data_IF_203135589110
#
_entry.id   IF_203135589110
#
_cell.length_a   1.000
_cell.length_b   1.000
_cell.length_c   1.000
_cell.angle_alpha   90.00
_cell.angle_beta   90.00
_cell.angle_gamma   90.00
#
_symmetry.space_group_name_H-M   'P 1'
#
loop_
_entity.id
_entity.type
_entity.pdbx_description
1 polymer ?
#
# COMPACT_ATOMS: atom_id res chain seq x y z
N UNK A 1 -20.59 38.56 9.00
CA UNK A 1 -19.37 37.53 9.18
C UNK A 1 -18.97 36.87 8.10
N UNK A 2 -17.83 37.32 7.76
CA UNK A 2 -17.42 36.39 6.45
C UNK A 2 -17.14 35.01 6.38
N UNK A 3 -18.16 33.99 6.01
CA UNK A 3 -17.83 32.58 5.95
C UNK A 3 -16.53 32.65 5.28
N UNK A 4 -15.38 32.16 5.46
CA UNK A 4 -13.93 31.98 4.96
C UNK A 4 -14.58 30.59 4.06
N UNK A 5 -14.84 30.48 2.69
CA UNK A 5 -14.60 29.41 1.73
C UNK A 5 -13.81 28.16 2.62
N UNK A 6 -14.33 27.43 2.64
CA UNK A 6 -13.20 26.05 2.95
C UNK A 6 -12.12 26.37 1.61
N UNK A 7 -10.82 26.28 1.52
CA UNK A 7 -10.24 25.82 0.25
C UNK A 7 -9.92 24.62 0.15
N UNK A 8 -10.45 23.69 -0.61
CA UNK A 8 -10.12 22.36 -0.70
C UNK A 8 -8.45 21.91 -1.01
N UNK A 9 -7.78 21.62 -0.23
CA UNK A 9 -6.30 21.00 -1.00
C UNK A 9 -6.41 19.95 -1.41
N UNK A 10 -6.10 20.09 -3.25
CA UNK A 10 -6.38 18.96 -4.21
C UNK A 10 -4.75 19.13 -5.03
N UNK A 11 -4.19 17.47 -5.14
CA UNK A 11 -3.30 17.23 -5.37
C UNK A 11 -3.93 16.68 -7.01
N UNK A 12 -3.19 17.15 -8.41
CA UNK A 12 -3.90 16.58 -9.18
C UNK A 12 -2.66 15.96 -10.48
N UNK A 13 -3.22 15.18 -10.92
CA UNK A 13 -2.02 14.81 -12.37
C UNK A 13 -2.80 14.38 -13.07
N UNK A 14 -1.94 14.91 -14.69
CA UNK A 14 -2.53 13.98 -15.54
C UNK A 14 -2.03 12.59 -16.49
N UNK A 15 -1.62 12.20 -15.56
CA UNK A 15 -0.99 10.55 -15.82
C UNK A 15 -1.44 9.92 -14.81
N UNK A 16 -1.17 8.57 -15.04
CA UNK A 16 -1.46 7.24 -14.05
C UNK A 16 -0.04 7.39 -12.96
N UNK A 17 0.06 7.06 -11.83
CA UNK A 17 1.23 6.84 -11.02
C UNK A 17 2.29 5.64 -12.47
N UNK A 18 3.21 5.82 -12.26
CA UNK A 18 4.30 3.96 -12.72
C UNK A 18 3.84 2.98 -11.55
N UNK A 19 4.07 1.86 -12.20
CA UNK A 19 4.15 0.82 -11.60
C UNK A 19 5.34 0.45 -11.10
N UNK A 20 6.25 0.98 -11.41
CA UNK A 20 7.41 1.17 -10.97
C UNK A 20 7.60 1.30 -9.27
N UNK A 21 8.86 0.72 -8.55
CA UNK A 21 9.16 0.87 -6.88
C UNK A 21 8.80 2.68 -6.66
N UNK A 22 9.51 3.35 -7.78
CA UNK A 22 9.50 4.69 -7.72
C UNK A 22 8.03 5.77 -8.37
N UNK A 23 7.26 5.03 -9.09
CA UNK A 23 6.49 5.61 -8.89
C UNK A 23 5.09 5.14 -7.96
N UNK A 24 5.58 4.01 -7.30
CA UNK A 24 4.82 3.45 -5.95
C UNK A 24 5.38 4.46 -4.79
N UNK A 25 6.18 5.15 -4.40
CA UNK A 25 7.43 5.43 -3.53
C UNK A 25 6.47 6.98 -3.71
N UNK A 26 6.83 7.89 -5.43
CA UNK A 26 6.37 9.30 -5.48
C UNK A 26 5.23 9.63 -6.16
N UNK A 27 4.42 8.75 -6.60
CA UNK A 27 3.31 9.16 -7.45
C UNK A 27 2.51 8.68 -7.27
N UNK A 28 1.91 6.88 -6.66
CA UNK A 28 0.95 6.69 -6.00
C UNK A 28 0.12 7.39 -5.19
N UNK A 29 -1.45 7.54 -5.02
CA UNK A 29 -1.97 8.28 -4.03
C UNK A 29 -2.13 7.82 -2.36
N UNK A 30 -1.82 8.27 -1.74
CA UNK A 30 -1.98 8.02 -0.51
C UNK A 30 -3.21 8.17 0.22
N UNK A 31 -3.38 7.38 1.01
CA UNK A 31 -4.87 7.05 1.84
C UNK A 31 -4.91 6.56 2.75
N UNK A 32 -5.77 6.66 3.94
CA UNK A 32 -5.60 5.86 4.63
C UNK A 32 -6.44 6.28 6.32
N UNK A 33 -6.59 5.89 7.40
CA UNK A 33 -7.78 6.48 8.43
C UNK A 33 -6.88 6.22 9.81
N UNK A 34 -5.30 5.71 10.05
CA UNK A 34 -4.13 5.53 10.96
C UNK A 34 -4.23 4.39 11.59
N UNK A 35 -5.20 3.58 10.87
CA UNK A 35 -5.12 1.41 11.35
C UNK A 35 -4.69 1.16 9.72
N UNK A 36 -5.57 1.48 9.01
CA UNK A 36 -5.48 0.58 7.02
C UNK A 36 -4.80 2.08 6.55
N UNK A 37 -4.15 1.60 5.40
CA UNK A 37 -3.22 2.61 4.72
C UNK A 37 -3.04 1.78 3.02
N UNK A 38 -3.50 2.59 2.26
CA UNK A 38 -2.93 2.22 0.84
C UNK A 38 -2.32 3.06 -0.37
N UNK A 39 -1.80 2.71 -1.29
CA UNK A 39 -1.55 3.31 -2.56
C UNK A 39 -2.32 3.03 -3.41
N UNK A 40 -2.93 4.34 -3.86
CA UNK A 40 -3.65 4.10 -5.40
C UNK A 40 -3.04 4.63 -6.40
N UNK A 41 -2.94 3.74 -8.00
CA UNK A 41 -2.25 3.87 -8.98
C UNK A 41 -2.73 4.61 -10.02
N UNK A 42 -4.65 4.92 -9.76
CA UNK A 42 -5.06 5.16 -10.57
C UNK A 42 -4.72 5.03 -12.54
N UNK A 43 -4.41 3.61 -12.66
CA UNK A 43 -4.37 3.76 -13.93
C UNK A 43 -5.46 3.07 -15.03
N UNK A 44 -5.18 2.91 -15.84
CA UNK A 44 -5.85 3.26 -17.13
C UNK A 44 -6.22 1.64 -17.76
N UNK A 45 -7.55 1.40 -17.62
CA UNK A 45 -7.88 -0.27 -17.82
C UNK A 45 -7.65 -1.38 -17.03
N UNK A 46 -6.91 -0.35 -15.67
CA UNK A 46 -6.37 -1.55 -14.40
C UNK A 46 -7.01 -0.60 -13.12
N UNK A 47 -6.61 -1.09 -12.74
CA UNK A 47 -6.47 -0.29 -10.76
C UNK A 47 -5.63 -1.54 -9.72
N UNK A 48 -4.34 -0.68 -9.80
CA UNK A 48 -3.78 -1.46 -8.29
C UNK A 48 -3.74 -0.73 -6.86
N UNK A 49 -3.97 -1.32 -6.28
CA UNK A 49 -4.35 -0.95 -4.70
C UNK A 49 -3.07 -1.59 -3.76
N UNK A 50 -2.33 -0.97 -3.45
CA UNK A 50 -1.24 -1.62 -2.59
C UNK A 50 -1.95 -1.54 -0.82
N UNK A 51 -2.61 -2.08 -0.29
CA UNK A 51 -2.90 -1.67 1.33
C UNK A 51 -2.30 -2.91 2.20
N UNK A 52 -2.11 -1.47 3.44
CA UNK A 52 -1.67 -2.12 4.66
C UNK A 52 -2.21 -1.76 6.08
N UNK A 53 -1.78 -2.50 6.55
CA UNK A 53 -1.88 -2.57 8.08
C UNK A 53 -1.11 -2.23 9.29
N UNK A 54 -1.46 -0.85 9.79
CA UNK A 54 -0.08 -1.16 10.95
C UNK A 54 0.66 -1.87 11.85
N UNK A 55 -0.27 -3.07 12.33
CA UNK A 55 0.38 -4.11 12.95
C UNK A 55 1.61 -4.86 12.19
N UNK A 56 1.49 -5.36 11.35
CA UNK A 56 1.72 -6.32 10.80
C UNK A 56 3.20 -6.40 9.96
N UNK A 57 3.93 -6.89 11.31
CA UNK A 57 5.56 -6.87 11.45
C UNK A 57 6.29 -8.29 11.40
N UNK A 58 6.98 -8.31 10.83
CA UNK A 58 8.33 -9.46 10.78
C UNK A 58 8.66 -8.92 12.69
N UNK A 59 9.59 -10.37 12.85
CA UNK A 59 10.06 -10.36 13.99
C UNK A 59 9.70 -9.98 15.24
N UNK A 60 10.46 -9.75 16.63
CA UNK A 60 9.70 -9.36 17.83
C UNK A 60 10.37 -10.57 18.42
N UNK A 61 10.45 -10.40 20.09
CA UNK A 61 10.86 -11.33 20.91
C UNK A 61 10.29 -12.02 20.92
N UNK A 62 11.53 -13.29 20.59
CA UNK A 62 11.06 -14.71 20.37
C UNK A 62 11.44 -15.32 21.87
N UNK A 63 10.88 -16.14 22.30
CA UNK A 63 10.58 -16.52 23.56
C UNK A 63 12.17 -17.12 24.33
N UNK A 64 12.92 -17.83 23.03
CA UNK A 64 13.90 -19.40 23.58
C UNK A 64 15.27 -18.31 22.83
N UNK A 65 15.63 -17.01 22.20
CA UNK A 65 16.69 -16.89 21.68
C UNK A 65 17.25 -15.97 22.82
N UNK A 66 18.42 -16.83 23.57
CA UNK A 66 19.51 -15.98 24.10
C UNK A 66 20.41 -15.19 23.61
N UNK A 67 20.45 -14.75 22.74
CA UNK A 67 20.51 -13.94 21.63
C UNK A 67 20.39 -12.44 21.50
N UNK A 68 18.62 -12.66 21.62
CA UNK A 68 18.45 -10.80 21.95
C UNK A 68 18.40 -10.53 22.90
N UNK A 69 19.38 -9.28 23.21
CA UNK A 69 19.53 -8.25 24.33
C UNK A 69 18.91 -7.19 23.86
N UNK A 70 17.61 -6.86 23.52
CA UNK A 70 16.55 -6.20 23.36
C UNK A 70 17.14 -4.84 22.64
N UNK A 71 18.42 -5.06 21.77
CA UNK A 71 18.92 -4.04 20.98
C UNK A 71 19.97 -2.91 21.96
N UNK A 72 19.79 -3.12 22.98
CA UNK A 72 20.63 -2.48 23.47
C UNK A 72 21.70 -2.59 24.43
N UNK A 73 23.13 -1.96 23.94
CA UNK A 73 24.44 -2.51 24.92
C UNK A 73 24.17 -1.36 26.19
N UNK A 74 24.27 -2.83 26.89
CA UNK A 74 24.41 -1.98 28.25
C UNK A 74 25.63 -1.29 28.61
N UNK A 75 25.68 -0.22 29.62
CA UNK A 75 26.54 0.87 29.96
C UNK A 75 27.54 1.68 28.88
N UNK A 76 26.53 1.76 27.96
CA UNK A 76 27.32 2.52 26.64
C UNK A 76 26.78 3.88 26.68
N UNK A 77 26.10 4.57 27.29
CA UNK A 77 26.15 5.66 27.72
C UNK A 77 27.47 6.67 28.00
N UNK A 78 28.08 5.78 28.18
CA UNK A 78 29.64 6.35 28.42
C UNK A 78 30.32 7.42 27.06
N UNK A 79 30.02 6.59 25.58
CA UNK A 79 30.68 6.89 24.61
C UNK A 79 29.32 8.57 23.92
N UNK A 80 28.50 8.95 24.97
CA UNK A 80 27.68 9.76 24.19
C UNK A 80 28.20 11.10 24.27
N UNK A 81 28.92 11.09 25.03
CA UNK A 81 30.20 12.40 25.28
C UNK A 81 31.00 12.70 24.41
N UNK A 82 31.79 11.89 23.42
CA UNK A 82 32.44 11.57 22.26
C UNK A 82 31.50 11.85 21.04
N UNK A 83 30.35 10.82 21.00
CA UNK A 83 29.34 11.24 19.74
C UNK A 83 28.80 12.66 20.12
N UNK A 84 28.37 13.40 20.69
CA UNK A 84 27.79 14.89 20.98
C UNK A 84 29.29 15.93 20.75
N UNK A 85 30.23 15.41 20.80
CA UNK A 85 31.74 16.26 20.78
C UNK A 85 32.15 16.07 19.03
N UNK A 86 31.46 14.77 18.61
CA UNK A 86 31.71 15.04 17.12
C UNK A 86 30.62 15.59 16.48
N UNK A 87 29.79 15.33 16.82
CA UNK A 87 28.66 16.75 16.26
C UNK A 87 28.71 17.76 16.42
N UNK A 88 29.24 18.36 17.42
CA UNK A 88 29.36 19.57 17.56
C UNK A 88 30.79 20.12 16.60
N UNK A 89 31.62 19.30 15.69
CA UNK A 89 32.43 19.84 15.14
C UNK A 89 31.97 19.13 13.68
N UNK A 90 30.68 19.16 13.80
CA UNK A 90 30.21 18.38 12.34
C UNK A 90 30.74 17.52 11.69
N UNK A 91 31.29 16.51 12.05
CA UNK A 91 32.02 15.35 11.77
C UNK A 91 30.94 14.00 12.04
N UNK A 92 30.05 13.93 11.07
CA UNK A 92 28.83 13.24 11.24
C UNK A 92 29.42 11.85 11.00
N UNK A 93 30.54 11.53 10.42
CA UNK A 93 31.05 10.33 9.71
C UNK A 93 31.42 9.49 11.10
N UNK A 94 32.10 10.58 11.44
CA UNK A 94 32.75 10.29 13.36
C UNK A 94 31.61 9.68 14.41
N UNK A 95 30.69 10.54 14.29
CA UNK A 95 29.14 10.43 15.13
C UNK A 95 28.75 9.29 14.48
N UNK A 96 28.34 8.87 13.37
CA UNK A 96 27.48 7.49 12.81
C UNK A 96 27.84 6.64 13.43
N UNK A 97 29.52 6.33 13.12
CA UNK A 97 30.60 4.96 13.41
C UNK A 97 30.64 4.96 15.06
N UNK A 98 30.38 5.58 16.02
CA UNK A 98 30.44 5.67 17.53
C UNK A 98 28.89 5.26 17.81
N UNK A 99 28.13 5.79 17.12
CA UNK A 99 26.93 5.38 17.45
C UNK A 99 26.43 3.97 17.30
N UNK A 100 27.03 3.69 16.14
CA UNK A 100 26.86 2.19 14.91
C UNK A 100 27.53 0.96 16.21
N UNK A 101 28.73 1.74 16.68
CA UNK A 101 29.49 0.47 16.74
C UNK A 101 29.60 0.49 18.82
N UNK A 102 28.75 1.43 19.40
CA UNK A 102 29.04 1.02 20.44
C UNK A 102 27.18 1.63 21.08
N UNK A 103 26.59 2.23 20.76
CA UNK A 103 25.37 2.23 21.05
C UNK A 103 23.94 1.62 20.61
N UNK A 104 24.33 1.20 19.02
CA UNK A 104 23.29 0.08 18.20
C UNK A 104 23.86 -1.31 18.69
N UNK A 105 23.01 -2.14 19.03
CA UNK A 105 23.01 -3.41 19.52
C UNK A 105 23.39 -4.50 18.44
N UNK A 106 24.13 -5.38 18.14
CA UNK A 106 24.23 -6.30 16.87
C UNK A 106 23.52 -6.34 16.00
N UNK A 107 24.05 -6.30 14.75
CA UNK A 107 22.45 -6.19 13.50
C UNK A 107 21.91 -7.57 13.38
N UNK A 108 21.45 -7.58 13.77
CA UNK A 108 20.14 -9.20 13.90
C UNK A 108 19.26 -8.67 13.13
N UNK A 109 18.58 -10.00 12.28
CA UNK A 109 17.73 -9.95 10.93
C UNK A 109 16.15 -9.87 12.34
N UNK A 110 16.49 -9.54 13.61
CA UNK A 110 15.13 -10.14 14.45
C UNK A 110 14.77 -8.47 15.23
N UNK A 111 15.34 -7.54 14.67
CA UNK A 111 14.62 -6.33 14.54
C UNK A 111 12.88 -5.65 14.24
N UNK A 112 12.81 -7.01 13.83
CA UNK A 112 11.56 -6.58 12.75
C UNK A 112 11.51 -5.66 11.62
N UNK A 113 10.77 -5.64 10.66
CA UNK A 113 10.48 -4.84 9.35
C UNK A 113 8.63 -4.63 9.60
N UNK A 114 8.40 -3.29 9.18
CA UNK A 114 7.21 -3.57 9.04
C UNK A 114 6.45 -3.97 7.25
N UNK A 115 5.92 -4.50 7.41
CA UNK A 115 5.02 -5.45 6.17
C UNK A 115 4.49 -5.13 5.35
N UNK A 116 4.19 -4.73 4.10
CA UNK A 116 3.39 -4.54 3.14
C UNK A 116 2.27 -5.39 3.26
N UNK A 117 0.84 -5.46 3.48
CA UNK A 117 0.21 -6.31 3.50
C UNK A 117 -0.46 -7.77 2.51
N UNK A 118 -0.86 -6.30 1.24
CA UNK A 118 -1.24 -7.30 0.03
C UNK A 118 -1.86 -6.14 -1.14
N UNK A 119 -2.25 -6.65 -2.34
CA UNK A 119 -2.47 -5.79 -3.60
C UNK A 119 -3.61 -6.25 -3.79
N UNK A 120 -4.29 -5.41 -4.65
CA UNK A 120 -5.74 -5.77 -4.66
C UNK A 120 -5.53 -5.55 -6.51
N UNK A 121 -5.76 -6.27 -7.39
CA UNK A 121 -5.53 -5.83 -8.92
C UNK A 121 -7.09 -5.77 -9.48
N UNK A 122 -7.34 -5.19 -9.97
CA UNK A 122 -8.53 -5.06 -11.01
C UNK A 122 -8.34 -4.54 -12.19
N UNK A 123 -8.13 -5.54 -13.06
CA UNK A 123 -8.20 -5.49 -14.84
C UNK A 123 -9.83 -5.25 -15.67
N UNK A 124 -10.10 -3.99 -15.93
CA UNK A 124 -11.29 -3.45 -16.83
C UNK A 124 -11.26 -4.14 -17.85
N UNK A 125 -12.66 -4.85 -18.63
CA UNK A 125 -12.47 -5.52 -19.75
C UNK A 125 -12.00 -5.02 -20.97
N UNK A 126 -13.34 -3.99 -20.85
CA UNK A 126 -13.87 -2.70 -21.92
C UNK A 126 -13.43 -1.31 -21.89
N UNK A 127 -12.16 -1.05 -21.57
CA UNK A 127 -11.86 0.17 -21.33
C UNK A 127 -10.49 -0.11 -22.04
N UNK A 128 -9.70 1.81 -22.25
CA UNK A 128 -8.93 1.96 -22.56
C UNK A 128 -7.75 1.44 -21.70
N UNK A 129 -6.43 0.84 -21.98
CA UNK A 129 -5.45 0.57 -21.57
C UNK A 129 -4.34 1.76 -21.46
N UNK A 130 -4.44 2.53 -22.16
CA UNK A 130 -2.72 3.70 -22.63
C UNK A 130 -3.68 5.15 -22.32
N UNK A 131 -2.63 6.30 -22.02
CA UNK A 131 -3.18 7.13 -22.23
C UNK A 131 -3.69 7.82 -23.53
N UNK A 132 -3.07 7.57 -24.77
CA UNK A 132 -3.54 7.58 -26.38
C UNK A 132 -4.63 7.15 -26.33
N UNK A 133 -5.40 6.40 -25.70
CA UNK A 133 -6.55 5.56 -26.22
C UNK A 133 -7.95 6.43 -25.26
N UNK A 134 -7.88 7.21 -24.34
CA UNK A 134 -8.87 7.34 -23.49
C UNK A 134 -8.71 9.60 -23.56
N UNK A 135 -9.46 10.14 -23.38
CA UNK A 135 -9.19 11.70 -23.25
C UNK A 135 -9.66 12.00 -21.63
N UNK A 136 -9.64 13.19 -21.69
CA UNK A 136 -9.87 13.95 -20.08
C UNK A 136 -9.71 13.26 -18.53
N UNK A 137 -8.28 12.62 -19.34
CA UNK A 137 -7.73 11.61 -17.85
C UNK A 137 -7.33 12.58 -16.72
N UNK A 138 -7.92 12.49 -15.53
CA UNK A 138 -8.11 13.26 -14.23
C UNK A 138 -7.37 12.29 -13.33
N UNK A 139 -6.29 12.16 -12.29
CA UNK A 139 -5.87 11.29 -11.25
C UNK A 139 -6.29 12.74 -10.20
N UNK A 140 -6.72 12.51 -8.73
CA UNK A 140 -6.50 13.46 -7.70
C UNK A 140 -6.79 12.98 -6.79
N UNK A 141 -6.14 14.08 -5.53
CA UNK A 141 -6.10 13.59 -3.93
C UNK A 141 -6.56 14.65 -4.00
N UNK A 142 -7.64 14.59 -2.95
CA UNK A 142 -8.18 15.45 -1.78
C UNK A 142 -8.24 15.60 -0.49
N UNK A 143 -7.07 16.48 -0.22
CA UNK A 143 -6.70 16.57 1.39
C UNK A 143 -7.44 16.59 2.46
N UNK A 144 -8.19 18.16 1.98
CA UNK A 144 -9.50 17.67 2.77
C UNK A 144 -10.43 17.26 3.21
N UNK A 145 -10.54 16.40 2.21
CA UNK A 145 -11.79 15.30 1.71
C UNK A 145 -11.10 13.73 2.35
N UNK A 146 -9.72 13.57 2.24
CA UNK A 146 -9.08 12.22 2.24
C UNK A 146 -10.09 11.16 1.59
N UNK A 147 -9.95 11.74 0.05
CA UNK A 147 -10.62 11.17 -0.84
C UNK A 147 -9.60 10.91 -2.69
N UNK A 148 -9.29 10.00 -3.05
CA UNK A 148 -8.31 9.98 -3.99
C UNK A 148 -9.94 9.90 -5.36
N UNK A 149 -9.23 10.38 -6.31
CA UNK A 149 -10.70 9.95 -7.30
C UNK A 149 -9.24 9.28 -8.76
N UNK A 150 -9.79 9.05 -9.79
CA UNK A 150 -9.37 8.87 -10.77
C UNK A 150 -10.51 8.87 -11.98
N UNK A 151 -10.65 9.25 -12.69
CA UNK A 151 -11.63 9.59 -14.20
C UNK A 151 -10.50 9.74 -15.51
N UNK A 152 -11.50 9.06 -16.85
CA UNK A 152 -11.27 9.57 -17.78
C UNK A 152 -12.82 9.24 -18.71
N UNK A 153 -12.45 9.58 -19.81
CA UNK A 153 -13.20 9.33 -21.23
C UNK A 153 -12.98 8.35 -22.24
N UNK A 154 -13.46 7.26 -22.46
CA UNK A 154 -13.33 6.02 -23.43
C UNK A 154 -14.68 5.81 -24.39
N UNK A 155 -14.17 5.94 -25.45
CA UNK A 155 -15.42 5.55 -26.35
C UNK A 155 -16.85 6.14 -26.22
N UNK A 156 -16.36 7.84 -25.67
CA UNK A 156 -17.66 8.39 -25.64
C UNK A 156 -18.37 8.23 -23.76
N UNK A 157 -17.95 7.23 -23.20
CA UNK A 157 -18.17 7.27 -21.80
C UNK A 157 -16.80 7.06 -20.62
N UNK A 158 -17.55 8.19 -19.53
CA UNK A 158 -16.74 9.00 -18.60
C UNK A 158 -16.49 7.58 -17.52
N UNK A 159 -15.35 7.21 -17.02
CA UNK A 159 -15.36 6.08 -15.95
C UNK A 159 -14.84 7.06 -14.79
N UNK A 160 -14.86 6.74 -13.44
CA UNK A 160 -14.73 7.52 -12.64
C UNK A 160 -14.71 6.47 -11.31
N UNK A 161 -13.76 6.46 -10.59
CA UNK A 161 -12.95 6.10 -9.00
C UNK A 161 -12.77 6.66 -8.63
N UNK A 162 -13.36 6.12 -7.02
CA UNK A 162 -13.18 7.18 -6.12
C UNK A 162 -12.54 5.85 -5.10
N UNK A 163 -11.41 6.44 -4.24
CA UNK A 163 -11.05 5.38 -2.94
C UNK A 163 -10.73 6.20 -1.70
N UNK A 164 -11.23 6.00 -0.20
CA UNK A 164 -11.03 6.28 0.74
C UNK A 164 -10.80 5.25 2.09
N UNK A 165 -10.38 5.94 3.18
CA UNK A 165 -10.34 4.72 3.99
C UNK A 165 -11.57 5.56 5.34
N UNK A 166 -12.48 4.88 5.77
CA UNK A 166 -13.36 5.27 6.79
C UNK A 166 -12.25 5.07 8.21
N UNK A 167 -12.94 6.01 9.02
CA UNK A 167 -12.17 5.68 10.28
C UNK A 167 -13.29 4.87 11.20
N UNK A 168 -14.30 5.26 11.17
CA UNK A 168 -15.35 4.80 12.43
C UNK A 168 -15.77 3.35 11.71
N UNK A 169 -14.97 3.32 10.20
CA UNK A 169 -15.96 1.27 9.75
C UNK A 169 -14.63 0.59 9.85
N UNK A 170 -13.53 1.32 9.97
CA UNK A 170 -12.38 0.83 9.79
C UNK A 170 -11.84 -0.27 8.62
N UNK A 171 -12.89 0.75 7.20
CA UNK A 171 -12.44 0.34 5.63
C UNK A 171 -12.10 0.88 4.55
N UNK A 172 -11.10 0.34 4.41
CA UNK A 172 -10.82 0.28 2.68
C UNK A 172 -12.11 0.28 1.99
N UNK A 173 -12.55 1.82 0.86
CA UNK A 173 -13.71 1.91 0.32
C UNK A 173 -13.54 1.99 -1.11
N UNK A 174 -13.86 1.35 -1.91
CA UNK A 174 -13.57 1.52 -3.60
C UNK A 174 -14.19 1.82 -4.27
N UNK A 175 -14.79 2.68 -4.99
CA UNK A 175 -16.43 3.17 -5.99
C UNK A 175 -16.01 3.06 -7.19
N UNK A 176 -17.00 2.54 -8.16
CA UNK A 176 -16.59 2.78 -9.59
C UNK A 176 -17.88 3.02 -10.12
N UNK A 177 -17.69 3.88 -11.08
CA UNK A 177 -19.23 4.72 -11.90
C UNK A 177 -18.64 4.39 -12.97
N UNK A 178 -19.69 4.74 -13.77
CA UNK A 178 -19.80 5.00 -15.15
C UNK A 178 -20.99 6.09 -15.72
N UNK A 179 -20.81 6.70 -16.68
CA UNK A 179 -21.63 7.28 -17.40
C UNK A 179 -21.58 7.39 -18.83
N UNK A 180 -22.58 6.53 -19.34
CA UNK A 180 -22.23 6.10 -20.75
C UNK A 180 -22.43 4.94 -21.59
N UNK A 181 -22.45 4.68 -22.96
CA UNK A 181 -22.91 3.31 -23.19
C UNK A 181 -22.26 1.79 -23.04
N UNK A 182 -20.70 2.02 -22.77
CA UNK A 182 -19.83 1.13 -22.42
C UNK A 182 -19.98 0.57 -21.07
N UNK A 183 -19.75 -1.07 -20.88
CA UNK A 183 -19.48 -1.31 -19.72
C UNK A 183 -18.90 -1.34 -18.44
N UNK A 184 -19.18 -1.87 -17.10
CA UNK A 184 -18.23 -1.80 -16.20
C UNK A 184 -17.99 -3.15 -15.70
N UNK A 185 -17.27 -4.21 -16.54
CA UNK A 185 -16.68 -5.24 -16.49
C UNK A 185 -15.32 -5.59 -15.81
N UNK A 186 -15.23 -6.42 -14.74
CA UNK A 186 -13.91 -6.04 -14.15
C UNK A 186 -13.57 -7.16 -13.81
N UNK A 187 -12.00 -8.05 -13.59
CA UNK A 187 -11.73 -8.71 -13.06
C UNK A 187 -11.22 -8.40 -11.19
N UNK A 188 -11.05 -9.07 -10.62
CA UNK A 188 -10.63 -8.74 -8.93
C UNK A 188 -9.77 -9.74 -8.74
N UNK A 189 -8.53 -9.42 -8.42
CA UNK A 189 -7.58 -10.94 -7.41
C UNK A 189 -7.06 -9.42 -6.57
N UNK A 190 -6.65 -10.51 -5.40
CA UNK A 190 -6.37 -10.17 -4.40
C UNK A 190 -4.92 -11.12 -3.87
N UNK A 191 -3.87 -10.79 -3.90
CA UNK A 191 -2.65 -11.44 -3.37
C UNK A 191 -1.82 -10.76 -2.09
N UNK A 192 -0.83 -11.80 -1.99
CA UNK A 192 0.19 -10.73 -1.19
C UNK A 192 1.26 -9.67 -1.77
N UNK A 193 1.52 -8.51 -1.37
CA UNK A 193 2.44 -7.40 -2.28
C UNK A 193 3.43 -8.29 -3.01
N UNK A 194 3.32 -8.23 -4.06
CA UNK A 194 4.70 -8.22 -5.13
C UNK A 194 5.69 -7.38 -5.13
N UNK A 195 6.91 -7.89 -5.32
CA UNK A 195 7.93 -6.90 -5.03
C UNK A 195 8.21 -6.34 -6.89
N UNK A 196 8.09 -5.07 -7.05
CA UNK A 196 7.98 -4.27 -8.50
C UNK A 196 9.70 -4.52 -8.56
N UNK A 197 9.99 -4.98 -9.46
CA UNK A 197 11.59 -5.12 -10.29
C UNK A 197 11.65 -3.54 -10.71
N UNK A 198 13.22 -3.13 -10.96
CA UNK A 198 13.53 -2.03 -11.89
C UNK A 198 13.22 -1.82 -12.93
N UNK A 199 12.45 -2.66 -13.53
CA UNK A 199 12.19 -2.86 -14.90
C UNK A 199 10.30 -2.54 -14.93
N UNK A 200 10.35 -2.62 -13.70
CA UNK A 200 8.38 -2.76 -13.46
C UNK A 200 7.77 -3.51 -13.71
N UNK A 201 8.52 -4.81 -13.67
CA UNK A 201 7.97 -6.26 -13.61
C UNK A 201 7.85 -6.42 -12.91
N UNK A 202 6.81 -7.18 -12.17
CA UNK A 202 6.05 -8.03 -10.69
C UNK A 202 7.01 -9.67 -10.86
N UNK A 203 7.99 -9.16 -10.49
CA UNK A 203 8.19 -10.45 -9.48
C UNK A 203 7.56 -11.14 -8.21
N UNK A 204 6.94 -12.03 -8.06
CA UNK A 204 6.69 -12.86 -7.14
C UNK A 204 7.75 -13.41 -6.57
N UNK A 205 8.58 -12.08 -6.03
CA UNK A 205 9.24 -12.70 -4.47
C UNK A 205 8.63 -13.85 -3.81
N UNK A 206 9.06 -14.93 -3.36
CA UNK A 206 8.20 -15.72 -2.20
C UNK A 206 8.52 -14.91 -1.65
N UNK A 207 7.34 -14.15 -0.55
CA UNK A 207 7.85 -13.39 0.27
C UNK A 207 8.20 -14.17 1.11
N UNK A 208 9.60 -14.43 1.90
CA UNK A 208 10.36 -15.02 2.62
C UNK A 208 9.70 -15.00 4.05
N UNK A 209 8.61 -13.81 4.78
CA UNK A 209 8.24 -13.53 5.58
C UNK A 209 6.57 -13.80 5.51
N UNK A 210 6.24 -14.35 4.33
CA UNK A 210 4.69 -14.16 4.73
C UNK A 210 4.16 -15.66 3.91
N UNK A 211 3.01 -16.51 5.04
CA UNK A 211 2.14 -17.79 3.70
C UNK A 211 0.35 -16.69 4.04
N UNK A 212 -0.15 -17.72 2.82
CA UNK A 212 -1.33 -17.18 2.66
C UNK A 212 -2.27 -18.17 2.01
N UNK A 213 -3.58 -18.60 2.26
CA UNK A 213 -4.47 -19.25 1.58
C UNK A 213 -5.57 -18.57 1.30
N UNK A 214 -6.22 -18.45 0.30
CA UNK A 214 -7.53 -17.45 -0.20
C UNK A 214 -8.57 -18.39 -0.16
N UNK A 215 -10.09 -17.97 0.41
CA UNK A 215 -11.09 -18.38 0.14
C UNK A 215 -12.00 -17.75 -0.73
N UNK A 216 -12.17 -18.05 -2.21
CA UNK A 216 -13.04 -17.14 -3.25
C UNK A 216 -14.30 -17.00 -3.13
N UNK A 217 -15.63 -16.66 -3.48
CA UNK A 217 -16.60 -16.52 -3.22
C UNK A 217 -17.24 -15.93 -4.15
N UNK A 218 -18.69 -15.82 -4.52
CA UNK A 218 -19.67 -15.21 -5.04
C UNK A 218 -19.66 -13.66 -4.41
N UNK A 219 -19.34 -13.55 -2.83
CA UNK A 219 -19.46 -12.81 -2.29
C UNK A 219 -18.17 -11.91 -1.81
N UNK A 220 -17.13 -12.56 -1.76
CA UNK A 220 -15.98 -12.24 -1.08
C UNK A 220 -14.79 -13.42 -1.35
N UNK A 221 -13.72 -12.22 -1.14
CA UNK A 221 -12.53 -13.11 -0.84
C UNK A 221 -11.87 -12.61 0.41
N UNK A 222 -11.75 -14.09 1.46
CA UNK A 222 -10.63 -13.58 2.50
C UNK A 222 -9.30 -14.90 2.18
N UNK A 223 -8.45 -13.59 2.49
CA UNK A 223 -6.86 -14.03 2.56
C UNK A 223 -6.71 -14.18 4.35
N UNK A 224 -6.01 -15.54 4.22
CA UNK A 224 -5.82 -15.79 6.17
C UNK A 224 -4.39 -16.01 5.46
N UNK A 225 -3.58 -15.70 6.32
CA UNK A 225 -2.04 -15.88 6.86
C UNK A 225 -1.06 -15.85 7.69
N UNK A 226 0.12 -16.23 8.00
CA UNK A 226 0.79 -15.51 8.84
C UNK A 226 2.29 -15.16 8.34
N UNK A 227 2.67 -14.23 9.32
CA UNK A 227 4.08 -14.38 9.53
C UNK A 227 5.06 -15.39 9.62
N UNK A 228 5.96 -15.25 8.84
CA UNK A 228 6.76 -16.94 9.20
C UNK A 228 7.84 -17.19 10.35
N UNK A 229 8.10 -15.94 10.66
CA UNK A 229 9.30 -15.60 11.31
C UNK A 229 8.82 -15.73 13.13
N UNK A 230 7.29 -15.28 13.43
CA UNK A 230 6.97 -14.78 14.43
C UNK A 230 5.39 -15.00 14.81
N UNK A 231 5.12 -16.36 13.61
CA UNK A 231 3.97 -16.71 13.58
C UNK A 231 2.40 -15.62 13.97
N UNK A 232 2.60 -14.46 13.25
CA UNK A 232 1.57 -13.28 13.35
C UNK A 232 0.56 -13.80 12.62
N UNK A 233 -0.10 -13.99 13.00
CA UNK A 233 -1.58 -14.37 12.27
C UNK A 233 -2.12 -12.96 11.59
N UNK A 234 -2.71 -12.91 10.52
CA UNK A 234 -3.25 -12.00 9.33
C UNK A 234 -4.56 -12.43 8.76
N UNK A 235 -5.72 -11.42 8.54
CA UNK A 235 -6.63 -11.89 8.12
C UNK A 235 -7.22 -10.48 7.08
N UNK A 236 -7.64 -10.77 6.22
CA UNK A 236 -7.97 -9.79 4.99
C UNK A 236 -9.17 -10.05 4.55
N UNK A 237 -10.43 -9.38 4.10
CA UNK A 237 -11.89 -9.64 3.79
C UNK A 237 -11.86 -8.70 3.16
N UNK A 238 -12.06 -9.20 1.47
CA UNK A 238 -12.37 -8.34 0.87
C UNK A 238 -13.89 -8.75 0.02
N UNK A 239 -14.77 -7.46 0.09
CA UNK A 239 -16.35 -7.75 -0.39
C UNK A 239 -16.79 -6.92 -1.62
N UNK A 240 -17.75 -7.07 -2.16
CA UNK A 240 -18.18 -6.30 -3.14
C UNK A 240 -19.82 -5.94 -3.06
N UNK A 241 -20.21 -4.87 -3.66
CA UNK A 241 -21.43 -4.96 -3.77
C UNK A 241 -21.95 -4.54 -5.38
N UNK A 242 -23.10 -5.40 -6.04
CA UNK A 242 -22.65 -4.93 -7.22
C UNK A 242 -24.30 -5.44 -7.72
N UNK A 243 -24.65 -4.91 -8.74
CA UNK A 243 -26.18 -5.02 -9.45
C UNK A 243 -25.45 -5.69 -10.80
N UNK A 244 -24.43 -6.69 -11.10
CA UNK A 244 -24.08 -7.28 -11.92
C UNK A 244 -23.86 -8.61 -12.09
N UNK A 245 -23.56 -9.07 -12.77
CA UNK A 245 -23.19 -10.63 -12.75
C UNK A 245 -21.90 -11.40 -12.42
N UNK A 246 -21.56 -12.16 -11.46
CA UNK A 246 -20.85 -12.59 -10.68
C UNK A 246 -20.09 -14.20 -11.49
N UNK A 247 -18.63 -13.79 -11.24
CA UNK A 247 -18.18 -15.21 -11.90
C UNK A 247 -16.87 -15.30 -10.83
N UNK A 248 -16.95 -16.89 -10.53
CA UNK A 248 -15.49 -17.23 -9.48
C UNK A 248 -14.86 -17.83 -10.42
N UNK A 249 -14.01 -18.09 -10.41
CA UNK A 249 -12.13 -18.64 -10.56
C UNK A 249 -11.80 -18.62 -9.35
N UNK A 250 -10.77 -19.97 -9.30
CA UNK A 250 -9.70 -20.23 -8.24
C UNK A 250 -9.00 -19.29 -8.06
N UNK A 251 -8.58 -18.14 -8.40
CA UNK A 251 -7.51 -17.21 -8.76
C UNK A 251 -8.18 -15.83 -8.51
N UNK A 252 -9.50 -15.65 -9.06
CA UNK A 252 -9.82 -14.13 -9.35
C UNK A 252 -11.89 -14.33 -9.27
N UNK A 253 -12.02 -13.24 -9.29
CA UNK A 253 -13.71 -12.65 -9.63
C UNK A 253 -13.75 -12.05 -10.65
N UNK A 254 -14.68 -12.37 -11.69
CA UNK A 254 -15.44 -11.23 -12.38
C UNK A 254 -16.86 -10.56 -12.05
N UNK A 255 -16.75 -9.84 -12.17
CA UNK A 255 -18.24 -8.81 -11.96
C UNK A 255 -18.56 -8.15 -13.41
#
# INVERSE_FOLDING_TARGET
>A
MIRNKKQDYVLAYKQPASTTYKGWEEEALPIGNGSLGAKVFGLIGAERIQFNEKSLWSGGPLPDSSDYQGGNLQDQYVFLAEIRQALEKRDYNRAKELAEQQLIGPKTSRYGTYLSFGDIHIEFSNQGKTLSQVTDYQRQLNISKALATTSYVYKGTRFEREAFASFPDDLLIQRFNKEGAETLDFTIELSLTRDLTSDGKYEQKKSDYKECKLDITDSHILMKGRVKDNDLRFASYLAWETDGDIRVWSDKVQI
#
